data_IF_323197701765
#
_entry.id   IF_323197701765
#
_cell.length_a   1.000
_cell.length_b   1.000
_cell.length_c   1.000
_cell.angle_alpha   90.00
_cell.angle_beta   90.00
_cell.angle_gamma   90.00
#
_symmetry.space_group_name_H-M   'P 1'
#
loop_
_entity.id
_entity.type
_entity.pdbx_description
1 polymer ?
#
# COMPACT_ATOMS: atom_id res chain seq x y z
N UNK A 1 6.20 10.57 11.18
CA UNK A 1 5.94 9.13 10.73
C UNK A 1 4.24 8.73 11.04
N UNK A 2 3.77 7.79 9.37
CA UNK A 2 2.57 7.82 9.24
C UNK A 2 2.60 5.96 9.18
N UNK A 3 1.95 5.55 10.03
CA UNK A 3 1.38 4.15 10.24
C UNK A 3 0.30 3.61 8.68
N UNK A 4 0.37 3.29 8.01
CA UNK A 4 -0.54 3.06 6.38
C UNK A 4 -1.06 2.08 7.16
N UNK A 5 -2.87 1.90 6.48
CA UNK A 5 -3.56 0.87 6.53
C UNK A 5 -3.42 0.09 5.39
N UNK A 6 -3.36 -1.18 5.26
CA UNK A 6 -3.70 -1.82 4.29
C UNK A 6 -4.53 -1.28 2.70
N UNK A 7 -5.54 -0.75 2.98
CA UNK A 7 -6.54 0.08 1.77
C UNK A 7 -5.43 1.37 1.33
N UNK A 8 -4.93 2.18 2.29
CA UNK A 8 -3.84 3.03 1.98
C UNK A 8 -3.25 2.40 1.00
N UNK A 9 -2.00 1.23 1.60
CA UNK A 9 -1.12 0.91 0.64
C UNK A 9 -1.38 0.42 -0.78
N UNK A 10 -2.88 -0.16 -0.87
CA UNK A 10 -3.35 -0.42 -2.48
C UNK A 10 -3.51 0.72 -3.05
N UNK A 11 -4.28 1.45 -2.62
CA UNK A 11 -4.16 2.73 -3.38
C UNK A 11 -3.35 3.31 -3.73
N UNK A 12 -2.28 3.32 -2.95
CA UNK A 12 -1.14 4.10 -2.77
C UNK A 12 -0.36 4.11 -3.93
N UNK A 13 -0.11 2.78 -4.52
CA UNK A 13 0.15 1.81 -5.36
C UNK A 13 -0.50 1.45 -7.17
N UNK A 14 -1.36 0.81 -6.74
CA UNK A 14 -2.82 0.30 -7.54
C UNK A 14 -3.83 1.55 -8.06
N UNK A 15 -4.23 2.08 -7.60
CA UNK A 15 -5.25 2.86 -7.86
C UNK A 15 -5.32 4.17 -6.94
N UNK A 16 -4.33 5.23 -6.85
CA UNK A 16 -4.23 6.74 -6.45
C UNK A 16 -4.66 7.20 -6.85
N UNK A 17 -6.05 7.29 -8.00
CA UNK A 17 -7.02 8.27 -7.82
C UNK A 17 -8.64 7.86 -6.43
N UNK A 18 -8.05 6.86 -5.82
CA UNK A 18 -9.11 6.77 -4.75
C UNK A 18 -8.75 7.67 -3.12
N UNK A 19 -7.56 8.11 -3.53
CA UNK A 19 -6.78 9.23 -2.66
C UNK A 19 -7.47 10.16 -2.40
N UNK A 20 -7.97 10.65 -1.29
CA UNK A 20 -7.78 12.48 -1.19
C UNK A 20 -6.99 12.78 -1.39
N UNK A 21 -6.76 14.00 -1.84
CA UNK A 21 -5.72 15.02 -2.06
C UNK A 21 -5.24 15.58 -0.75
N UNK A 22 -5.81 15.44 0.36
CA UNK A 22 -5.20 15.70 1.88
C UNK A 22 -4.54 14.38 1.92
N UNK A 23 -4.60 13.48 1.84
CA UNK A 23 -4.27 11.96 2.00
C UNK A 23 -2.65 11.90 1.05
N UNK A 24 -3.06 11.91 0.33
CA UNK A 24 -1.91 11.85 -0.78
C UNK A 24 -0.96 13.12 -0.53
N UNK A 25 -1.36 14.41 0.17
CA UNK A 25 -0.25 15.40 0.74
C UNK A 25 0.16 14.82 2.03
N UNK A 26 -0.58 14.21 2.80
CA UNK A 26 0.12 13.78 3.81
C UNK A 26 0.89 12.31 3.87
N UNK A 27 1.09 11.68 3.03
CA UNK A 27 2.16 10.76 2.61
C UNK A 27 2.81 10.75 1.73
N UNK A 28 2.96 12.27 0.91
CA UNK A 28 4.35 12.87 0.25
C UNK A 28 5.21 13.27 1.55
N UNK A 29 4.56 14.45 2.50
CA UNK A 29 5.25 15.47 3.31
C UNK A 29 5.85 13.87 4.50
N UNK A 30 5.38 13.07 4.71
CA UNK A 30 5.89 12.05 5.68
C UNK A 30 6.93 11.23 5.01
N UNK A 31 6.98 10.78 3.81
CA UNK A 31 7.86 10.16 2.90
C UNK A 31 8.61 10.94 3.33
N UNK A 32 9.06 12.74 3.19
CA UNK A 32 10.41 13.55 3.09
C UNK A 32 10.64 13.33 4.34
N UNK A 33 9.60 13.57 5.67
CA UNK A 33 10.21 14.80 7.11
C UNK A 33 9.95 13.23 8.04
N UNK A 34 9.37 12.29 8.17
CA UNK A 34 9.86 11.11 8.94
C UNK A 34 9.53 9.96 9.03
N UNK A 35 9.08 9.19 7.84
CA UNK A 35 8.69 8.11 7.44
C UNK A 35 7.65 7.63 7.26
N UNK A 36 7.59 6.21 6.25
CA UNK A 36 6.14 5.74 6.41
C UNK A 36 6.27 3.83 6.68
N UNK A 37 5.38 3.43 7.61
CA UNK A 37 5.62 2.45 7.86
C UNK A 37 4.20 1.33 7.21
N UNK A 38 4.43 0.27 8.20
CA UNK A 38 2.96 -0.26 7.50
C UNK A 38 3.57 -1.44 8.70
N UNK A 39 2.05 -1.97 9.41
CA UNK A 39 2.30 -3.57 9.95
C UNK A 39 2.54 -4.67 9.25
N UNK A 40 2.87 -5.41 10.24
CA UNK A 40 3.32 -6.95 9.55
C UNK A 40 1.79 -7.60 9.34
N UNK A 41 1.06 -7.27 9.67
CA UNK A 41 -0.26 -7.91 9.22
C UNK A 41 -1.02 -7.17 8.08
N UNK A 42 -0.48 -6.15 7.67
CA UNK A 42 -0.40 -5.47 6.27
C UNK A 42 0.11 -6.33 4.84
N UNK A 43 1.52 -6.68 5.28
CA UNK A 43 1.80 -7.71 4.20
C UNK A 43 0.82 -9.03 4.07
N UNK A 44 0.34 -9.71 4.84
CA UNK A 44 -0.87 -10.48 5.10
C UNK A 44 -1.73 -10.70 3.98
N UNK A 45 -2.43 -9.47 4.70
CA UNK A 45 -3.81 -8.73 4.00
C UNK A 45 -3.34 -8.75 2.32
N UNK A 46 -2.74 -8.03 2.01
CA UNK A 46 -1.84 -7.58 0.79
C UNK A 46 -1.58 -9.05 -0.09
N UNK A 47 -0.94 -9.86 0.71
CA UNK A 47 -0.86 -11.48 0.01
C UNK A 47 -2.28 -12.04 -0.42
N UNK A 48 -3.20 -11.94 0.84
CA UNK A 48 -4.33 -12.67 0.43
C UNK A 48 -5.46 -11.77 -0.47
N UNK A 49 -5.35 -10.51 -0.35
CA UNK A 49 -5.76 -9.69 -1.15
C UNK A 49 -5.03 -10.20 -3.14
N UNK A 50 -4.44 -10.59 -3.30
CA UNK A 50 -3.68 -11.09 -4.54
C UNK A 50 -3.77 -12.53 -4.71
N UNK A 51 -3.81 -13.23 -3.71
CA UNK A 51 -4.72 -14.72 -3.55
C UNK A 51 -5.68 -14.96 -3.76
N UNK A 52 -6.40 -13.81 -3.80
CA UNK A 52 -8.03 -14.45 -3.94
C UNK A 52 -8.72 -13.43 -5.26
N UNK A 53 -7.64 -12.72 -6.04
CA UNK A 53 -7.54 -12.05 -7.31
C UNK A 53 -8.44 -10.68 -7.32
N UNK A 54 -8.43 -10.45 -5.66
CA UNK A 54 -9.33 -8.89 -6.11
C UNK A 54 -8.46 -7.46 -6.19
N UNK A 55 -7.35 -7.79 -6.00
CA UNK A 55 -6.79 -6.62 -6.59
C UNK A 55 -5.32 -7.33 -7.57
N UNK A 56 -5.56 -6.82 -8.72
CA UNK A 56 -4.08 -7.02 -9.44
C UNK A 56 -2.46 -6.93 -9.12
N UNK A 57 -1.93 -8.00 -9.61
CA UNK A 57 -0.69 -7.57 -8.94
C UNK A 57 0.33 -7.96 -10.51
N UNK A 58 2.12 -7.87 -9.66
CA UNK A 58 2.99 -8.50 -11.02
C UNK A 58 3.35 -9.75 -11.00
N UNK A 59 2.52 -10.43 -11.77
CA UNK A 59 2.87 -12.16 -12.35
C UNK A 59 2.48 -12.92 -10.62
N UNK A 60 3.63 -13.12 -9.78
CA UNK A 60 3.07 -14.06 -8.55
C UNK A 60 2.76 -13.26 -7.61
N UNK A 61 2.00 -13.93 -6.20
CA UNK A 61 2.15 -13.00 -4.94
C UNK A 61 3.13 -12.28 -4.39
N UNK A 62 4.02 -13.23 -4.40
CA UNK A 62 5.46 -12.87 -3.49
C UNK A 62 5.88 -11.65 -4.46
N UNK A 63 5.80 -11.75 -5.81
CA UNK A 63 6.72 -10.59 -6.53
C UNK A 63 5.89 -9.57 -6.13
N UNK A 64 4.77 -9.56 -6.46
CA UNK A 64 3.39 -8.40 -6.12
C UNK A 64 3.98 -7.97 -4.56
N UNK A 65 4.07 -8.58 -3.88
CA UNK A 65 4.15 -7.72 -2.09
C UNK A 65 5.01 -7.49 -2.31
N UNK A 66 6.65 -8.07 -2.77
CA UNK A 66 7.90 -6.93 -2.80
C UNK A 66 7.63 -5.97 -3.57
N UNK A 67 6.70 -5.85 -4.57
CA UNK A 67 7.10 -4.40 -5.09
C UNK A 67 6.11 -3.47 -4.52
N UNK A 68 4.92 -3.67 -3.68
CA UNK A 68 3.89 -3.17 -3.09
C UNK A 68 4.49 -2.43 -2.33
N UNK A 69 5.29 -2.35 -1.39
CA UNK A 69 6.11 -2.34 0.02
C UNK A 69 7.22 -1.47 -0.15
#
# INVERSE_FOLDING_TARGET
>A
MILLDTHVLVWSVIEPEQLSRAAAHAIRSARREGGLAISAITLYEVARLLARSRISGYGTVETSVIRLV
#
